data_IF_623254721824
#
_entry.id   IF_623254721824
#
_cell.length_a   1.000
_cell.length_b   1.000
_cell.length_c   1.000
_cell.angle_alpha   90.00
_cell.angle_beta   90.00
_cell.angle_gamma   90.00
#
_symmetry.space_group_name_H-M   'P 1'
#
loop_
_entity.id
_entity.type
_entity.pdbx_description
1 polymer ?
#
# COMPACT_ATOMS: atom_id res chain seq x y z
N UNK A 1 -1.11 18.00 11.11
CA UNK A 1 -0.26 18.75 11.71
C UNK A 1 0.63 19.16 11.06
N UNK A 2 1.36 20.41 11.16
CA UNK A 2 2.00 20.98 10.23
C UNK A 2 3.21 20.28 9.40
N UNK A 3 4.18 20.42 8.70
CA UNK A 3 5.29 19.94 8.63
C UNK A 3 6.66 20.72 8.56
N UNK A 4 7.18 20.70 9.91
CA UNK A 4 7.99 21.31 9.87
C UNK A 4 9.66 21.77 9.53
N UNK A 5 10.05 20.45 10.26
CA UNK A 5 11.14 19.48 9.89
C UNK A 5 11.87 19.91 8.23
N UNK A 6 12.56 20.44 7.76
CA UNK A 6 13.18 20.72 6.44
C UNK A 6 14.54 19.69 6.06
N UNK A 7 14.63 19.20 5.39
CA UNK A 7 15.49 18.18 4.97
C UNK A 7 16.44 18.24 3.43
N UNK A 8 17.64 17.89 3.25
CA UNK A 8 17.72 17.22 1.73
C UNK A 8 17.62 16.24 1.89
N UNK A 9 16.78 15.58 0.43
CA UNK A 9 16.71 14.84 0.08
C UNK A 9 16.51 14.88 -1.96
N UNK A 10 17.00 13.21 -2.09
CA UNK A 10 16.90 13.52 -3.86
C UNK A 10 17.64 14.94 -4.64
N UNK A 11 18.42 16.05 -3.72
CA UNK A 11 19.06 17.28 -4.53
C UNK A 11 17.85 18.30 -4.41
N UNK A 12 17.06 18.07 -3.99
CA UNK A 12 16.04 19.20 -3.14
C UNK A 12 15.85 19.74 -1.67
N UNK A 13 15.29 20.17 -1.45
CA UNK A 13 14.73 20.65 0.03
C UNK A 13 13.33 20.23 0.34
N UNK A 14 13.34 18.94 1.22
CA UNK A 14 11.93 18.75 1.54
C UNK A 14 11.15 18.64 2.83
N UNK A 15 9.91 18.61 3.06
CA UNK A 15 9.41 19.41 4.24
C UNK A 15 9.02 17.29 4.90
N UNK A 16 9.19 17.39 5.97
CA UNK A 16 8.88 15.92 6.53
C UNK A 16 8.29 16.05 8.01
N UNK A 17 7.32 15.23 7.69
CA UNK A 17 6.42 14.95 9.06
C UNK A 17 6.35 13.30 9.68
N UNK A 18 6.41 13.27 10.26
CA UNK A 18 6.70 11.90 11.16
C UNK A 18 5.06 11.00 10.48
N UNK A 19 5.02 9.78 9.66
CA UNK A 19 3.75 9.18 9.52
C UNK A 19 3.21 7.97 10.38
N UNK A 20 3.97 8.07 11.37
CA UNK A 20 3.47 7.23 12.88
C UNK A 20 1.90 7.29 12.91
N UNK A 21 1.31 6.13 12.83
CA UNK A 21 -0.10 5.97 13.06
C UNK A 21 -0.60 6.20 11.85
N UNK A 22 -0.43 6.57 10.79
CA UNK A 22 -1.52 7.23 9.76
C UNK A 22 -1.48 5.86 8.87
N UNK A 23 -2.88 5.62 8.69
CA UNK A 23 -3.41 4.76 7.82
C UNK A 23 -4.05 4.59 6.33
N UNK A 24 -3.47 3.85 5.55
CA UNK A 24 -3.90 3.96 4.29
C UNK A 24 -3.23 2.84 3.60
N UNK A 25 -3.72 2.60 2.23
CA UNK A 25 -4.07 1.32 1.43
C UNK A 25 -2.77 0.93 0.97
N UNK A 26 -2.23 0.57 0.66
CA UNK A 26 -1.00 -0.31 -0.73
C UNK A 26 -2.13 -0.83 -1.82
N UNK A 27 -2.13 0.09 -3.09
CA UNK A 27 -2.35 0.02 -4.16
C UNK A 27 -1.18 -0.03 -5.29
N UNK A 28 -1.69 -0.53 -6.62
CA UNK A 28 -1.30 -1.00 -7.54
C UNK A 28 -2.09 0.19 -8.65
N UNK A 29 -1.27 1.53 -9.12
CA UNK A 29 -2.16 2.37 -9.67
C UNK A 29 -1.71 1.78 -11.21
N UNK A 30 -2.96 2.62 -11.97
CA UNK A 30 -3.22 2.69 -13.38
C UNK A 30 -1.64 2.30 -14.19
N UNK A 31 -0.61 2.31 -13.95
CA UNK A 31 0.97 2.41 -14.76
C UNK A 31 1.54 1.32 -14.47
N UNK A 32 0.71 0.82 -13.02
CA UNK A 32 1.37 -0.46 -12.41
C UNK A 32 2.52 -0.44 -11.61
N UNK A 33 2.21 0.97 -10.86
CA UNK A 33 3.35 1.35 -9.89
C UNK A 33 2.88 1.12 -8.48
N UNK A 34 3.70 0.57 -7.64
CA UNK A 34 2.78 0.51 -5.99
C UNK A 34 2.99 1.85 -5.09
N UNK A 35 1.61 2.29 -5.31
CA UNK A 35 1.91 3.69 -4.15
C UNK A 35 0.83 3.33 -3.26
N UNK A 36 1.44 3.66 -1.83
CA UNK A 36 1.16 3.86 -0.33
C UNK A 36 -0.32 4.88 -0.74
N UNK A 37 -1.91 4.92 -0.47
CA UNK A 37 -2.52 5.96 -0.44
C UNK A 37 -3.22 6.34 0.42
N UNK A 38 -3.04 7.71 1.20
CA UNK A 38 -3.54 8.03 2.03
C UNK A 38 -5.35 9.17 1.92
N UNK A 39 -5.89 8.82 2.26
CA UNK A 39 -7.47 9.27 2.29
C UNK A 39 -7.93 10.40 3.31
N UNK A 40 -8.17 11.31 3.10
CA UNK A 40 -8.28 12.79 3.22
C UNK A 40 -9.42 12.89 3.80
N UNK A 41 -10.10 13.98 3.88
CA UNK A 41 -11.48 14.96 4.05
C UNK A 41 -12.31 14.66 2.64
N UNK A 42 -13.42 14.92 2.20
CA UNK A 42 -13.93 15.69 1.20
C UNK A 42 -13.48 14.82 -0.02
N UNK A 43 -13.22 13.50 -0.10
CA UNK A 43 -12.75 12.37 -1.32
C UNK A 43 -11.26 12.89 -2.42
N UNK A 44 -10.39 13.28 -1.14
CA UNK A 44 -9.49 14.06 -1.22
C UNK A 44 -8.32 12.72 -1.14
N UNK A 45 -7.46 12.25 -1.39
CA UNK A 45 -6.06 11.71 -1.23
C UNK A 45 -4.94 11.73 -1.73
N UNK A 46 -3.99 11.78 -0.91
CA UNK A 46 -2.35 11.35 -1.32
C UNK A 46 -2.09 10.07 -1.49
N UNK A 47 -1.53 9.75 -3.31
CA UNK A 47 -0.35 8.94 -3.46
C UNK A 47 1.25 9.28 -2.89
N UNK A 48 1.22 8.61 -2.11
CA UNK A 48 3.33 8.62 -1.54
C UNK A 48 3.82 7.42 -2.43
N UNK A 49 4.63 7.62 -3.08
CA UNK A 49 6.06 6.61 -3.82
C UNK A 49 6.14 5.82 -2.97
N UNK A 50 6.64 4.65 -3.17
CA UNK A 50 7.24 3.31 -1.68
C UNK A 50 8.77 3.55 -2.22
N UNK A 51 9.51 4.14 -1.46
CA UNK A 51 11.37 4.54 -2.06
C UNK A 51 11.78 3.63 -0.93
N UNK A 52 12.73 2.73 -1.58
CA UNK A 52 13.88 1.89 -0.76
C UNK A 52 13.12 0.21 -0.33
N UNK A 53 14.24 -0.11 0.22
CA UNK A 53 13.84 -1.48 0.15
C UNK A 53 13.35 -2.31 0.73
N UNK A 54 12.94 -2.06 1.88
CA UNK A 54 12.40 -2.54 3.19
C UNK A 54 11.25 -1.66 3.93
N UNK A 55 9.86 -2.22 3.90
CA UNK A 55 8.87 -1.36 4.32
C UNK A 55 8.58 -2.87 5.48
N UNK A 56 7.77 -2.41 6.50
CA UNK A 56 6.80 -3.41 7.13
C UNK A 56 5.54 -2.81 6.86
N UNK A 57 4.80 -4.02 6.34
CA UNK A 57 3.30 -4.03 6.20
C UNK A 57 2.32 -5.34 6.75
N UNK A 58 1.64 -5.09 7.84
CA UNK A 58 0.54 -5.51 8.61
C UNK A 58 -0.69 -5.65 7.82
N UNK A 59 -1.25 -6.32 7.14
CA UNK A 59 -2.38 -6.88 6.82
C UNK A 59 -3.23 -6.81 7.78
N UNK A 60 -4.20 -5.21 7.48
CA UNK A 60 -5.54 -5.77 8.43
C UNK A 60 -6.08 -6.62 8.90
N UNK A 61 -7.15 -6.74 9.76
CA UNK A 61 -7.70 -7.97 10.43
C UNK A 61 -9.32 -7.00 9.45
N UNK A 62 -9.57 -8.19 8.76
CA UNK A 62 -10.96 -8.33 7.79
C UNK A 62 -10.59 -7.95 6.83
N UNK A 63 -9.15 -7.11 6.29
CA UNK A 63 -9.20 -6.79 4.60
C UNK A 63 -10.10 -8.01 3.70
N UNK A 64 -9.82 -9.30 4.32
CA UNK A 64 -10.24 -10.09 2.79
C UNK A 64 -9.10 -10.43 2.32
N UNK A 65 -7.49 -10.38 1.86
CA UNK A 65 -6.47 -10.76 1.41
C UNK A 65 -6.33 -12.35 1.73
N UNK A 66 -5.84 -12.41 0.26
CA UNK A 66 -5.14 -14.03 0.66
C UNK A 66 -4.30 -14.11 0.00
N UNK A 67 -2.50 -15.17 0.35
CA UNK A 67 -1.89 -15.31 -0.25
C UNK A 67 -2.02 -16.84 -1.12
N UNK A 68 -1.68 -16.35 -2.68
CA UNK A 68 -1.68 -17.86 -3.71
C UNK A 68 -0.40 -18.19 -3.85
N UNK A 69 -0.44 -19.43 -4.31
CA UNK A 69 0.97 -19.94 -5.24
C UNK A 69 0.28 -20.53 -6.34
N UNK A 70 0.88 -19.84 -7.54
CA UNK A 70 1.20 -20.43 -8.64
C UNK A 70 2.27 -20.81 -9.59
N UNK A 71 2.62 -22.26 -9.19
CA UNK A 71 4.19 -22.56 -9.75
C UNK A 71 4.84 -21.89 -9.19
N UNK A 72 5.76 -21.43 -9.49
CA UNK A 72 6.96 -20.75 -9.27
C UNK A 72 6.71 -19.20 -8.24
N UNK A 73 5.56 -18.43 -8.90
CA UNK A 73 5.04 -17.28 -8.22
C UNK A 73 4.07 -17.34 -6.89
N UNK A 74 4.94 -16.23 -5.85
CA UNK A 74 3.62 -15.95 -4.83
C UNK A 74 2.76 -14.62 -5.10
N UNK A 75 1.51 -14.77 -4.99
CA UNK A 75 0.99 -13.31 -5.13
C UNK A 75 -0.14 -13.24 -3.51
N UNK A 76 -0.04 -11.75 -3.38
CA UNK A 76 -0.80 -11.15 -2.59
C UNK A 76 -2.24 -10.71 -3.16
N UNK A 77 -3.13 -11.54 -3.21
CA UNK A 77 -4.56 -10.72 -3.36
C UNK A 77 -5.77 -10.72 -3.00
N UNK A 78 -6.85 -10.15 -3.37
CA UNK A 78 -7.93 -10.67 -2.20
C UNK A 78 -8.37 -12.05 -2.47
N UNK A 79 -9.48 -12.81 -1.19
CA UNK A 79 -9.46 -13.74 -0.82
C UNK A 79 -10.32 -14.32 -2.21
N UNK A 80 -10.51 -15.56 -2.17
CA UNK A 80 -10.88 -16.48 -3.32
C UNK A 80 -12.41 -15.78 -3.46
N UNK A 81 -12.95 -15.74 -2.23
CA UNK A 81 -14.62 -15.34 -1.79
C UNK A 81 -15.03 -14.19 -2.43
N UNK A 82 -13.83 -13.02 -2.25
CA UNK A 82 -13.79 -11.72 -3.05
C UNK A 82 -13.88 -11.69 -4.89
N UNK A 83 -12.82 -12.92 -5.16
CA UNK A 83 -12.48 -12.99 -6.80
C UNK A 83 -13.71 -13.59 -7.33
N UNK A 84 -14.95 -14.29 -6.29
CA UNK A 84 -15.64 -15.09 -6.91
C UNK A 84 -15.17 -16.61 -7.55
N UNK A 85 -13.53 -17.34 -7.17
CA UNK A 85 -13.35 -18.08 -7.18
C UNK A 85 -13.81 -19.46 -6.57
N UNK A 86 -13.65 -20.29 -7.47
CA UNK A 86 -14.72 -22.29 -6.93
C UNK A 86 -13.56 -22.55 -6.02
N UNK A 87 -13.71 -23.52 -5.47
CA UNK A 87 -12.76 -24.62 -5.12
C UNK A 87 -12.90 -25.59 -5.81
N UNK A 88 -11.15 -26.01 -6.40
CA UNK A 88 -11.34 -27.41 -6.81
C UNK A 88 -11.86 -28.38 -6.39
N UNK A 89 -12.33 -29.13 -6.14
CA UNK A 89 -12.60 -30.60 -5.45
C UNK A 89 -11.32 -31.73 -6.41
N UNK A 90 -10.69 -32.65 -5.70
CA UNK A 90 -10.32 -33.46 -6.26
C UNK A 90 -10.66 -34.97 -6.75
#
# INVERSE_FOLDING_TARGET
MPMDNKYSYGGSVALVKNAEGVSGVLIKDAGGNFVFRVYGKENEFADYDIRHNELSVTIAEDELAAFYKLDDRLVLDHSPQVLGLEKVVE
#
